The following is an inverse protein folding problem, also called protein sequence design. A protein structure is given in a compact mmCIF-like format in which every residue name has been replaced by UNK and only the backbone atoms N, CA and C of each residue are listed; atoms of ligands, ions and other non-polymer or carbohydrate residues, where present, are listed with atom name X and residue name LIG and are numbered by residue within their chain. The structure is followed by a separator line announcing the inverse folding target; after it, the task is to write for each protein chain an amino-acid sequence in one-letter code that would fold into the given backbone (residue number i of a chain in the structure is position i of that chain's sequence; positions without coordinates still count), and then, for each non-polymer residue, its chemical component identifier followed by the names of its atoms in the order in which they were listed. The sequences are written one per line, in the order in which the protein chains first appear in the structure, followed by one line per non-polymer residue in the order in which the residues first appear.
data_IF_595533133212
#
_entry.id   IF_595533133212
#
_cell.length_a   1.000
_cell.length_b   1.000
_cell.length_c   1.000
_cell.angle_alpha   90.00
_cell.angle_beta   90.00
_cell.angle_gamma   90.00
#
_symmetry.space_group_name_H-M   'P 1'
#
loop_
_entity.id
_entity.type
_entity.pdbx_description
1 polymer ?
#
# COMPACT_ATOMS: atom_id res chain seq x y z
N UNK A 1 21.59 7.36 5.64
CA UNK A 1 20.45 7.84 5.68
C UNK A 1 19.39 6.59 5.24
N UNK A 2 19.08 6.02 6.61
CA UNK A 2 18.68 4.61 6.26
C UNK A 2 17.58 4.93 5.53
N UNK A 3 17.21 4.12 4.17
CA UNK A 3 16.13 3.87 3.03
C UNK A 3 15.02 3.46 4.00
N UNK A 4 13.89 3.93 3.20
CA UNK A 4 12.28 3.17 3.97
C UNK A 4 12.54 1.94 3.77
N UNK A 5 13.27 1.62 2.67
CA UNK A 5 12.96 -0.02 2.09
C UNK A 5 14.07 -1.06 2.37
N UNK A 6 15.27 0.05 3.35
CA UNK A 6 16.23 -0.87 3.50
C UNK A 6 16.02 -2.17 4.62
N UNK A 7 15.44 -1.72 5.09
CA UNK A 7 15.02 -3.00 6.06
C UNK A 7 13.90 -4.17 5.65
N UNK A 8 13.99 -5.49 5.82
CA UNK A 8 13.57 -6.87 5.33
C UNK A 8 12.44 -7.01 5.21
N UNK A 9 11.57 -6.51 6.38
CA UNK A 9 10.76 -6.46 6.61
C UNK A 9 9.58 -5.29 5.83
N UNK A 10 10.42 -4.27 5.57
CA UNK A 10 9.67 -3.43 4.57
C UNK A 10 9.76 -3.83 3.05
N UNK A 11 10.55 -4.98 2.81
CA UNK A 11 10.88 -5.10 1.52
C UNK A 11 9.74 -6.12 1.08
N UNK A 12 9.48 -7.39 2.02
CA UNK A 12 8.60 -8.78 2.27
C UNK A 12 6.96 -7.74 2.45
N UNK A 13 7.41 -6.49 3.05
CA UNK A 13 5.57 -5.67 2.88
C UNK A 13 5.71 -5.25 1.31
N UNK A 14 6.25 -4.80 1.15
CA UNK A 14 6.22 -4.56 -0.01
C UNK A 14 5.85 -5.54 -1.23
N UNK A 15 6.76 -6.86 -1.62
CA UNK A 15 6.47 -7.48 -2.16
C UNK A 15 4.90 -8.37 -2.26
N UNK A 16 4.71 -8.51 -0.85
CA UNK A 16 2.98 -8.87 -0.60
C UNK A 16 2.41 -8.05 -0.71
N UNK A 17 2.04 -6.60 -0.60
CA UNK A 17 1.21 -6.01 -0.60
C UNK A 17 0.96 -5.45 -2.17
N UNK A 18 1.93 -5.36 -2.66
CA UNK A 18 1.73 -5.22 -4.49
C UNK A 18 1.28 -6.75 -4.96
N UNK A 19 1.61 -7.92 -4.53
CA UNK A 19 0.87 -8.95 -5.39
C UNK A 19 -0.08 -9.23 -4.76
N UNK A 20 -0.74 -9.39 -3.40
CA UNK A 20 -2.01 -9.32 -3.22
C UNK A 20 -2.78 -8.25 -3.60
N UNK A 21 -2.62 -7.01 -3.47
CA UNK A 21 -3.57 -5.97 -3.69
C UNK A 21 -3.65 -5.75 -5.00
N UNK A 22 -2.61 -6.17 -6.08
CA UNK A 22 -2.65 -6.01 -7.43
C UNK A 22 -4.00 -7.18 -8.10
N UNK A 23 -4.03 -8.24 -7.51
CA UNK A 23 -4.73 -9.15 -8.04
C UNK A 23 -6.03 -9.49 -7.25
N UNK A 24 -6.40 -8.26 -6.41
CA UNK A 24 -7.71 -7.75 -5.83
C UNK A 24 -8.63 -6.93 -6.80
N UNK A 25 -10.18 -7.09 -7.14
CA UNK A 25 -11.09 -6.03 -7.26
C UNK A 25 -10.78 -4.53 -6.52
N UNK A 26 -10.82 -3.95 -6.93
CA UNK A 26 -10.78 -2.18 -6.85
C UNK A 26 -11.51 -2.23 -4.71
N UNK A 27 -12.25 -2.80 -4.64
CA UNK A 27 -12.98 -2.71 -3.37
C UNK A 27 -12.09 -3.48 -2.29
N UNK A 28 -11.86 -4.73 -3.18
CA UNK A 28 -10.95 -5.73 -2.05
C UNK A 28 -9.48 -5.35 -1.91
N UNK A 29 -9.09 -4.53 -2.97
CA UNK A 29 -7.57 -3.90 -2.93
C UNK A 29 -7.72 -2.93 -1.28
N UNK A 30 -8.43 -1.83 -1.01
CA UNK A 30 -9.15 -0.76 -0.45
C UNK A 30 -8.72 -2.13 0.75
N UNK A 31 -10.38 -2.76 1.00
CA UNK A 31 -10.30 -3.36 2.47
C UNK A 31 -9.13 -4.28 2.90
N UNK A 32 -8.58 -5.02 1.63
CA UNK A 32 -7.11 -5.74 2.04
C UNK A 32 -6.01 -4.77 3.02
N UNK A 33 -5.84 -3.85 2.29
CA UNK A 33 -4.79 -3.16 2.21
C UNK A 33 -4.56 -2.39 3.39
N UNK A 34 -5.79 -1.80 3.82
CA UNK A 34 -6.23 -1.34 5.55
C UNK A 34 -5.82 -2.27 6.40
N UNK A 35 -6.43 -3.84 6.24
CA UNK A 35 -6.38 -4.80 6.80
C UNK A 35 -4.57 -5.28 6.80
N UNK A 36 -4.21 -5.27 5.99
CA UNK A 36 -2.46 -5.33 6.40
C UNK A 36 -2.07 -4.41 6.97
N UNK A 37 -2.07 -3.02 6.70
CA UNK A 37 -1.81 -1.76 7.55
C UNK A 37 -2.03 -2.04 8.99
N UNK A 38 -3.32 -3.00 9.69
CA UNK A 38 -3.14 -3.28 10.90
C UNK A 38 -2.71 -4.31 11.35
N UNK A 39 -2.66 -5.23 10.80
CA UNK A 39 -1.62 -5.87 11.15
C UNK A 39 -0.23 -5.74 11.54
N UNK A 40 0.14 -5.00 10.66
CA UNK A 40 1.48 -4.00 10.95
C UNK A 40 1.64 -3.47 12.23
N UNK A 41 0.73 -2.45 12.43
CA UNK A 41 0.09 -1.99 14.03
C UNK A 41 0.08 -2.90 14.72
N UNK A 42 -0.25 -4.25 14.60
CA UNK A 42 -0.38 -5.32 15.51
C UNK A 42 0.91 -5.81 15.80
N UNK A 43 1.75 -5.63 14.95
CA UNK A 43 3.29 -6.22 14.88
C UNK A 43 3.87 -5.31 15.80
N UNK A 44 4.17 -4.51 15.19
CA UNK A 44 4.45 -3.14 16.02
C UNK A 44 4.37 -3.14 17.46
N UNK A 45 3.25 -3.09 17.98
CA UNK A 45 2.62 -3.37 19.43
C UNK A 45 3.57 -4.51 20.21
N UNK A 46 3.05 -5.91 19.62
CA UNK A 46 3.65 -7.26 19.95
C UNK A 46 4.96 -7.13 20.02
N UNK A 47 5.75 -6.19 19.38
CA UNK A 47 7.16 -6.66 18.89
C UNK A 47 8.18 -5.63 20.30
N UNK A 48 6.88 -5.13 21.04
CA UNK A 48 7.33 -3.88 22.45
C UNK A 48 6.82 -4.69 24.06
N UNK A 49 6.13 -5.77 23.69
CA UNK A 49 5.71 -6.86 24.57
C UNK A 49 6.75 -7.47 25.72
N UNK A 50 7.08 -7.15 26.30
CA UNK A 50 8.10 -7.43 27.93
C UNK A 50 8.19 -9.29 27.22
N UNK A 51 9.28 -10.07 27.33
CA UNK A 51 9.20 -11.66 26.76
C UNK A 51 8.51 -12.34 27.72
N UNK A 52 8.35 -12.52 28.93
CA UNK A 52 7.71 -12.79 30.16
C UNK A 52 5.84 -12.44 29.92
N UNK A 53 5.37 -11.46 29.11
CA UNK A 53 4.01 -11.24 29.08
C UNK A 53 3.38 -12.40 28.88
N UNK A 54 2.41 -12.97 29.93
CA UNK A 54 2.09 -14.25 29.67
C UNK A 54 0.69 -14.07 28.16
N UNK A 55 0.83 -15.52 27.75
CA UNK A 55 -0.09 -15.95 26.35
C UNK A 55 -1.73 -15.15 26.39
N UNK A 56 -2.01 -14.93 27.87
CA UNK A 56 -3.62 -15.21 28.23
C UNK A 56 -4.08 -12.81 28.21
N UNK A 57 -3.18 -12.64 28.76
CA UNK A 57 -3.03 -11.36 28.32
C UNK A 57 -3.02 -10.77 27.14
N UNK A 58 -1.16 -11.34 26.66
CA UNK A 58 -1.56 -10.95 25.44
C UNK A 58 -2.61 -11.03 24.29
N UNK A 59 -3.76 -12.03 24.83
CA UNK A 59 -4.93 -12.44 23.95
C UNK A 59 -5.69 -11.46 24.13
N UNK A 60 -5.86 -11.18 25.43
CA UNK A 60 -7.00 -10.02 25.93
C UNK A 60 -6.98 -8.81 25.17
N UNK A 61 -5.56 -8.22 25.73
CA UNK A 61 -5.70 -6.61 25.30
C UNK A 61 -5.13 -6.59 23.15
N UNK A 62 -5.19 -7.79 22.36
CA UNK A 62 -5.29 -7.52 21.37
C UNK A 62 -6.48 -8.34 20.88
N UNK A 63 -7.57 -8.95 21.48
CA UNK A 63 -8.62 -9.23 21.48
C UNK A 63 -9.29 -7.78 21.14
N UNK A 64 -10.98 -8.31 19.82
CA UNK A 64 -11.41 -7.07 19.29
C UNK A 64 -12.10 -6.11 20.37
N UNK A 65 -12.56 -6.65 21.44
CA UNK A 65 -12.85 -5.78 22.61
C UNK A 65 -11.51 -5.04 23.84
N UNK A 66 -10.19 -5.61 23.71
CA UNK A 66 -9.07 -5.43 24.11
C UNK A 66 -9.01 -4.20 23.98
N UNK A 67 -7.60 -2.98 24.38
CA UNK A 67 -6.65 -2.02 24.45
C UNK A 67 -6.39 -1.91 22.28
N UNK A 68 -5.93 -2.62 22.12
CA UNK A 68 -5.12 -2.87 21.31
C UNK A 68 -6.23 -3.49 19.74
N UNK A 69 -7.70 -3.75 20.07
CA UNK A 69 -8.09 -4.51 19.91
C UNK A 69 -9.10 -4.13 18.25
N UNK A 70 -8.97 -2.46 17.98
CA UNK A 70 -9.48 -2.09 17.01
C UNK A 70 -8.21 -1.01 16.33
N UNK A 71 -8.53 -1.37 14.76
CA UNK A 71 -7.22 0.05 14.47
C UNK A 71 -7.22 1.11 14.96
N UNK A 72 -8.63 1.60 15.07
CA UNK A 72 -8.70 3.37 15.37
C UNK A 72 -7.90 3.39 16.91
N UNK A 73 -8.28 2.36 18.10
CA UNK A 73 -7.37 2.28 19.35
C UNK A 73 -5.81 1.85 19.23
N UNK A 74 -5.44 1.24 18.48
CA UNK A 74 -3.95 0.80 17.31
C UNK A 74 -3.35 2.28 17.41
N UNK A 75 -4.02 3.31 16.38
CA UNK A 75 -3.68 4.79 16.04
C UNK A 75 -3.71 5.46 17.00
N UNK A 76 -4.74 5.57 17.94
CA UNK A 76 -5.00 6.73 19.17
C UNK A 76 -3.58 6.41 19.46
N UNK A 77 -3.34 5.37 20.51
CA UNK A 77 -2.42 4.81 21.53
C UNK A 77 -0.95 5.22 20.56
N UNK A 78 -0.94 4.57 19.02
CA UNK A 78 0.38 4.66 18.94
C UNK A 78 0.58 6.63 18.96
N UNK A 79 -0.24 7.35 18.27
CA UNK A 79 0.17 8.89 18.41
C UNK A 79 0.25 9.02 19.66
N UNK A 80 -0.62 8.98 20.77
CA UNK A 80 -0.71 9.76 22.38
C UNK A 80 0.97 8.90 22.95
N UNK A 81 1.50 8.19 22.58
CA UNK A 81 2.70 7.22 23.15
C UNK A 81 4.15 7.11 22.32
N UNK A 82 3.42 8.99 21.29
CA UNK A 82 4.89 9.15 20.19
C UNK A 82 5.62 8.22 19.28
N UNK A 83 4.68 7.21 18.96
CA UNK A 83 5.36 6.18 18.50
C UNK A 83 5.33 6.75 17.39
N UNK A 84 4.14 7.14 16.31
CA UNK A 84 3.60 7.69 15.10
C UNK A 84 3.53 8.30 15.02
N UNK A 85 4.00 9.84 13.61
CA UNK A 85 4.32 10.69 13.77
C UNK A 85 1.93 11.31 13.30
N UNK A 86 2.08 12.60 13.50
CA UNK A 86 0.33 12.79 13.82
C UNK A 86 -0.33 12.46 12.03
N UNK A 87 0.95 13.14 11.08
CA UNK A 87 0.41 12.99 9.78
C UNK A 87 0.60 11.76 9.41
N UNK A 88 1.16 10.44 9.33
CA UNK A 88 0.92 8.99 9.66
C UNK A 88 -0.29 8.60 10.27
N UNK A 89 -0.61 9.53 11.39
CA UNK A 89 -1.75 8.55 11.98
C UNK A 89 -3.27 9.06 11.40
N UNK A 90 -3.30 10.60 11.05
CA UNK A 90 -4.56 11.03 10.46
C UNK A 90 -4.41 10.51 8.73
N UNK A 91 -3.30 9.79 8.16
CA UNK A 91 -3.31 9.53 6.81
C UNK A 91 -4.42 7.99 7.10
N UNK A 92 -3.50 7.48 7.63
CA UNK A 92 -4.42 6.41 8.30
C UNK A 92 -6.01 6.15 8.86
N UNK A 93 -6.04 7.45 9.38
CA UNK A 93 -7.84 7.29 10.26
C UNK A 93 -8.28 7.69 8.84
N UNK A 94 -7.85 8.28 7.76
CA UNK A 94 -8.82 8.94 6.49
C UNK A 94 -9.22 7.37 5.88
N UNK A 95 -7.95 6.38 5.93
CA UNK A 95 -8.19 5.32 5.30
C UNK A 95 -9.08 4.47 5.74
N UNK A 96 -9.21 4.18 6.86
CA UNK A 96 -9.82 3.45 7.79
C UNK A 96 -11.42 4.14 7.58
N UNK A 97 -11.82 5.19 7.39
CA UNK A 97 -13.17 5.68 7.32
C UNK A 97 -13.09 5.28 5.85
N UNK A 98 -12.94 5.73 4.62
CA UNK A 98 -12.59 4.86 3.38
C UNK A 98 -13.13 3.50 3.47
N UNK A 99 -12.39 2.79 4.07
CA UNK A 99 -12.63 0.91 4.50
C UNK A 99 -13.87 0.55 4.63
N UNK A 100 -14.38 1.43 5.99
CA UNK A 100 -15.57 1.15 6.75
C UNK A 100 -16.80 1.89 5.80
N UNK A 101 -16.64 2.96 5.05
CA UNK A 101 -17.95 3.52 4.34
C UNK A 101 -18.26 2.42 2.99
N UNK A 102 -16.80 1.80 2.25
CA UNK A 102 -17.08 1.20 1.58
C UNK A 102 -17.31 -0.51 2.40
N UNK A 103 -17.14 -1.07 3.42
CA UNK A 103 -18.04 -2.25 3.80
C UNK A 103 -18.98 -1.95 4.08
N UNK A 104 -19.69 -1.16 4.08
CA UNK A 104 -21.38 -0.32 4.00
C UNK A 104 -22.11 -0.19 3.69
N UNK A 105 -21.32 0.32 1.85
CA UNK A 105 -21.74 0.30 0.79
C UNK A 105 -21.85 -0.71 -0.27
N UNK A 106 -23.20 -0.70 -1.05
CA UNK A 106 -23.03 -1.76 -1.82
C UNK A 106 -23.67 -1.33 -3.20
N UNK A 107 -22.93 -0.17 -3.59
CA UNK A 107 -22.54 0.52 -4.75
C UNK A 107 -21.37 -0.17 -5.21
N UNK A 108 -21.26 -0.30 -6.65
CA UNK A 108 -20.32 -0.44 -7.33
C UNK A 108 -18.79 0.72 -6.59
N UNK A 109 -18.08 0.45 -6.69
CA UNK A 109 -16.48 1.12 -6.12
C UNK A 109 -15.08 0.94 -7.20
N UNK A 110 -15.07 1.91 -7.81
CA UNK A 110 -13.74 1.75 -8.22
C UNK A 110 -12.54 2.76 -7.83
N UNK A 111 -11.66 2.37 -8.18
CA UNK A 111 -10.41 3.39 -7.36
C UNK A 111 -10.36 4.85 -8.38
N UNK A 112 -10.59 4.63 -9.60
CA UNK A 112 -10.53 5.22 -10.34
C UNK A 112 -11.59 6.54 -9.98
N UNK A 113 -12.86 6.36 -9.71
CA UNK A 113 -13.47 7.64 -9.42
C UNK A 113 -13.68 7.97 -8.48
N UNK A 114 -12.52 7.34 -7.52
CA UNK A 114 -12.34 7.86 -6.00
C UNK A 114 -10.61 8.61 -6.12
N UNK A 115 -10.46 8.58 -7.37
CA UNK A 115 -8.78 8.65 -6.68
C UNK A 115 -8.22 9.95 -6.30
N UNK A 116 -9.14 11.19 -6.46
CA UNK A 116 -9.37 12.52 -5.88
C UNK A 116 -9.31 12.46 -4.31
N UNK A 117 -10.49 11.57 -3.56
CA UNK A 117 -10.28 10.99 -2.71
C UNK A 117 -8.97 10.07 -1.91
N UNK A 118 -8.68 9.58 -3.10
CA UNK A 118 -7.05 9.03 -2.60
C UNK A 118 -5.87 9.39 -2.47
N UNK A 119 -6.04 10.44 -3.01
CA UNK A 119 -5.09 11.17 -3.69
C UNK A 119 -4.86 11.91 -2.41
N UNK A 120 -6.05 12.65 -1.78
CA UNK A 120 -5.87 13.91 -1.03
C UNK A 120 -5.80 12.68 0.96
N UNK A 121 -5.53 11.44 0.70
CA UNK A 121 -5.31 10.53 1.82
C UNK A 121 -3.82 10.44 1.91
N UNK A 122 -3.41 9.78 0.87
CA UNK A 122 -2.27 9.53 0.57
C UNK A 122 -1.14 11.10 0.42
N UNK A 123 -1.96 12.04 0.15
CA UNK A 123 -1.18 13.24 0.00
C UNK A 123 -0.95 13.99 1.48
N UNK A 124 -1.33 13.44 2.77
CA UNK A 124 -1.58 13.84 3.74
C UNK A 124 0.05 13.52 4.47
N UNK A 125 0.56 12.69 3.96
CA UNK A 125 1.97 12.32 4.68
C UNK A 125 2.94 13.55 4.36
N UNK A 126 3.58 14.37 5.64
CA UNK A 126 4.03 15.91 5.19
C UNK A 126 5.39 15.15 4.64
N UNK A 127 6.39 14.48 4.57
CA UNK A 127 7.19 14.10 3.91
C UNK A 127 7.22 14.31 2.48
N UNK A 128 7.75 15.67 2.22
CA UNK A 128 7.62 16.29 0.91
C UNK A 128 7.61 15.04 -0.25
N UNK A 129 6.70 15.46 -1.34
CA UNK A 129 6.50 14.58 -2.14
C UNK A 129 6.69 13.30 -2.34
N UNK A 130 6.24 12.32 -1.07
CA UNK A 130 5.93 10.87 -0.99
C UNK A 130 4.95 11.00 -2.47
N UNK A 131 4.06 11.45 -2.76
CA UNK A 131 2.72 11.58 -3.31
C UNK A 131 3.32 11.61 -4.77
N UNK A 132 4.56 12.42 -5.38
CA UNK A 132 4.91 12.57 -6.63
C UNK A 132 5.90 11.42 -6.97
N UNK A 133 6.71 11.01 -5.91
CA UNK A 133 7.43 9.76 -6.24
C UNK A 133 6.20 8.35 -6.54
N UNK A 134 5.25 8.18 -5.75
CA UNK A 134 4.62 7.25 -5.66
C UNK A 134 3.99 7.40 -7.17
N UNK A 135 3.08 8.21 -7.64
CA UNK A 135 2.51 8.43 -8.60
C UNK A 135 3.80 8.10 -10.18
N UNK A 136 4.89 8.87 -10.26
CA UNK A 136 6.14 8.41 -11.15
C UNK A 136 6.04 7.21 -11.17
N UNK A 137 6.59 6.28 -9.67
CA UNK A 137 6.57 5.03 -9.68
C UNK A 137 5.51 4.21 -10.19
N UNK A 138 4.61 4.36 -10.35
CA UNK A 138 3.11 3.81 -10.58
C UNK A 138 3.06 3.84 -12.19
N UNK A 139 3.35 5.04 -12.77
CA UNK A 139 3.62 5.54 -14.05
C UNK A 139 4.41 4.40 -14.78
N UNK A 140 5.55 4.42 -14.35
CA UNK A 140 6.86 3.70 -14.69
C UNK A 140 6.48 1.97 -14.68
N UNK A 141 6.17 1.76 -13.94
CA UNK A 141 5.83 0.07 -13.61
C UNK A 141 4.67 -0.18 -14.63
N UNK A 142 3.26 0.68 -14.68
CA UNK A 142 2.36 -0.20 -15.24
C UNK A 142 2.82 0.19 -17.29
N UNK A 143 3.69 1.20 -16.94
CA UNK A 143 4.14 1.16 -19.31
C UNK A 143 4.92 0.24 -19.16
N UNK A 144 6.14 0.12 -18.19
CA UNK A 144 7.59 -1.30 -18.42
C UNK A 144 5.83 -2.92 -18.48
N UNK A 145 5.54 -3.16 -17.40
CA UNK A 145 4.66 -4.31 -17.75
C UNK A 145 3.65 -4.45 -18.77
N UNK A 146 3.41 -3.19 -19.40
CA UNK A 146 2.78 -3.17 -20.54
C UNK A 146 3.55 -3.66 -21.71
N UNK A 147 4.57 -2.63 -21.85
CA UNK A 147 5.79 -2.85 -22.61
C UNK A 147 6.38 -4.50 -22.86
N UNK A 148 6.67 -4.91 -21.67
CA UNK A 148 7.07 -6.48 -21.75
C UNK A 148 6.25 -7.35 -21.88
N UNK A 149 5.29 -7.06 -21.90
CA UNK A 149 3.94 -8.25 -22.13
C UNK A 149 3.57 -8.20 -23.35
N UNK A 150 3.72 -6.88 -23.97
CA UNK A 150 3.54 -6.38 -25.55
C UNK A 150 4.45 -7.29 -26.37
N UNK A 151 5.53 -7.34 -25.77
CA UNK A 151 7.32 -7.48 -26.95
C UNK A 151 7.05 -9.22 -27.12
N UNK A 152 6.56 -9.59 -25.20
CA UNK A 152 6.43 -11.12 -25.21
C UNK A 152 5.13 -11.92 -25.96
N UNK A 153 4.48 -11.00 -27.05
CA UNK A 153 2.69 -11.27 -27.55
C UNK A 153 3.83 -11.81 -28.33
N UNK A 154 3.32 -13.53 -29.15
CA UNK A 154 3.18 -13.47 -31.09
C UNK A 154 1.84 -13.29 -31.47
N UNK A 155 2.74 -13.18 -32.44
CA UNK A 155 1.58 -12.55 -33.50
C UNK A 155 0.36 -13.24 -33.75
N UNK A 156 -1.15 -12.91 -33.82
CA UNK A 156 -2.27 -14.15 -34.06
C UNK A 156 -2.28 -14.86 -34.86
N UNK A 157 -2.30 -14.58 -36.35
CA UNK A 157 -2.04 -14.86 -37.91
C UNK A 157 -0.33 -16.06 -38.41
N UNK A 158 0.43 -14.94 -38.18
CA UNK A 158 1.89 -15.80 -38.42
C UNK A 158 2.85 -15.80 -37.27
N UNK A 159 2.80 -17.67 -37.33
CA UNK A 159 3.36 -18.09 -36.07
C UNK A 159 4.98 -17.95 -36.56
N UNK A 160 5.75 -17.82 -35.28
CA UNK A 160 7.27 -17.30 -35.27
C UNK A 160 7.41 -16.02 -35.12
N UNK A 161 6.15 -14.79 -35.44
CA UNK A 161 6.39 -13.53 -35.11
C UNK A 161 6.07 -13.21 -33.96
N UNK A 162 6.71 -11.70 -33.64
CA UNK A 162 5.78 -10.94 -32.46
C UNK A 162 5.04 -10.10 -32.79
N UNK A 163 4.36 -9.87 -32.16
CA UNK A 163 2.85 -8.53 -32.26
C UNK A 163 3.37 -7.33 -32.63
N UNK A 164 4.75 -7.09 -32.20
CA UNK A 164 5.00 -5.54 -32.59
C UNK A 164 7.16 -5.94 -32.69
N UNK A 165 7.65 -5.14 -33.75
CA UNK A 165 8.76 -5.56 -33.69
C UNK A 165 10.10 -4.82 -33.09
N UNK A 166 9.58 -3.19 -32.40
CA UNK A 166 10.14 -2.97 -32.01
C UNK A 166 8.94 -2.01 -30.52
N UNK A 167 9.87 -1.30 -29.63
CA UNK A 167 9.27 -0.67 -28.55
C UNK A 167 8.45 0.61 -28.97
N UNK A 168 8.74 1.27 -30.09
CA UNK A 168 8.82 2.19 -30.65
C UNK A 168 7.27 2.11 -31.66
N UNK A 169 6.97 0.63 -32.26
CA UNK A 169 5.82 0.11 -32.91
C UNK A 169 4.57 0.29 -31.66
N UNK A 170 5.05 -0.36 -30.74
CA UNK A 170 3.82 -0.79 -29.53
C UNK A 170 3.09 0.51 -28.93
N UNK A 171 4.65 1.14 -28.89
CA UNK A 171 4.00 2.90 -28.51
C UNK A 171 3.55 3.65 -28.95
N UNK A 172 3.78 3.64 -30.33
CA UNK A 172 2.51 4.39 -31.73
C UNK A 172 1.29 3.96 -31.57
N UNK A 173 1.46 2.71 -31.55
CA UNK A 173 -0.08 1.85 -31.46
C UNK A 173 -0.87 2.34 -30.13
N UNK A 174 -0.52 2.44 -28.92
CA UNK A 174 -0.86 2.87 -27.81
C UNK A 174 -1.71 4.49 -27.63
N UNK A 175 -0.68 5.20 -28.00
CA UNK A 175 -1.00 5.93 -28.51
C UNK A 175 -2.14 6.62 -29.33
N UNK A 176 -2.44 5.73 -30.26
CA UNK A 176 -3.68 5.69 -31.14
C UNK A 176 -4.60 4.88 -30.65
N UNK A 177 -4.63 4.05 -29.81
CA UNK A 177 -5.93 3.97 -29.12
C UNK A 177 -6.69 4.04 -27.93
N UNK A 178 -7.62 4.90 -27.84
CA UNK A 178 -7.97 5.33 -26.42
C UNK A 178 -8.40 4.25 -25.50
N UNK A 179 -8.64 3.31 -25.92
CA UNK A 179 -9.88 2.50 -25.11
C UNK A 179 -8.42 1.91 -24.23
N UNK A 180 -7.20 1.72 -24.79
CA UNK A 180 -6.17 1.06 -24.43
C UNK A 180 -5.26 1.96 -23.56
N UNK A 181 -5.42 3.26 -23.73
CA UNK A 181 -4.99 4.32 -22.96
C UNK A 181 -5.45 4.41 -21.71
N UNK A 182 -7.53 4.26 -21.78
CA UNK A 182 -8.05 4.44 -20.59
C UNK A 182 -7.71 3.29 -19.89
N UNK A 183 -7.37 1.95 -19.97
CA UNK A 183 -7.52 0.91 -19.02
C UNK A 183 -5.87 1.26 -18.97
N UNK A 184 -4.86 1.59 -19.17
CA UNK A 184 -3.43 2.16 -18.62
C UNK A 184 -3.66 3.17 -17.31
N UNK A 185 -4.47 3.98 -17.43
CA UNK A 185 -4.73 4.96 -16.48
C UNK A 185 -5.50 4.43 -15.02
N UNK A 186 -6.23 3.57 -15.71
CA UNK A 186 -7.17 2.74 -14.46
C UNK A 186 -6.02 1.82 -13.76
N UNK A 187 -5.09 1.33 -14.60
CA UNK A 187 -4.26 0.48 -14.16
C UNK A 187 -3.38 1.42 -13.33
N UNK A 188 -2.66 2.23 -14.00
CA UNK A 188 -1.66 3.46 -13.09
C UNK A 188 -2.17 3.88 -11.62
N UNK A 189 -3.53 3.98 -11.99
CA UNK A 189 -4.53 4.45 -10.66
C UNK A 189 -4.59 3.41 -9.76
N UNK A 190 -4.77 2.59 -9.45
CA UNK A 190 -4.72 1.18 -9.04
C UNK A 190 -3.44 1.11 -8.59
N UNK A 191 -2.02 0.59 -9.32
CA UNK A 191 -0.79 0.89 -8.80
C UNK A 191 -0.22 2.01 -7.70
N UNK A 192 -0.89 2.80 -8.34
CA UNK A 192 -0.67 4.21 -7.61
C UNK A 192 -1.04 3.85 -5.92
N UNK A 193 -2.58 3.41 -5.75
CA UNK A 193 -3.08 3.01 -4.39
C UNK A 193 -2.15 2.38 -3.57
N UNK A 194 -2.06 0.87 -4.49
CA UNK A 194 -1.00 -0.13 -3.95
C UNK A 194 0.75 0.14 -3.48
N UNK A 195 0.93 0.79 -4.15
CA UNK A 195 2.43 1.27 -3.64
C UNK A 195 2.09 2.42 -2.32
N UNK A 196 0.88 3.11 -2.22
CA UNK A 196 0.81 4.44 -1.19
C UNK A 196 0.68 3.38 -0.10
N UNK A 197 -0.18 1.85 -0.05
CA UNK A 197 -0.42 1.13 1.14
C UNK A 197 1.13 0.33 1.50
N UNK A 198 2.26 0.35 0.48
CA UNK A 198 3.23 -0.55 0.51
C UNK A 198 4.34 0.48 1.45
N UNK A 199 4.19 1.70 0.99
CA UNK A 199 5.16 2.94 1.77
C UNK A 199 4.34 3.10 3.08
N UNK A 200 2.88 3.42 3.32
CA UNK A 200 2.50 3.18 4.37
C UNK A 200 2.86 2.34 5.34
N UNK A 201 3.13 0.81 5.13
CA UNK A 201 2.93 -0.40 6.17
C UNK A 201 4.86 -0.29 6.15
N UNK A 202 5.71 0.47 5.08
CA UNK A 202 7.36 0.14 5.34
C UNK A 202 7.21 1.50 6.26
N UNK A 203 6.80 2.67 6.41
CA UNK A 203 6.94 3.90 7.29
C UNK A 203 6.60 3.18 9.13
N UNK A 204 5.34 2.31 9.12
CA UNK A 204 5.07 1.66 10.30
C UNK A 204 5.93 0.89 10.47
N UNK A 205 7.12 -0.07 9.85
CA UNK A 205 8.11 -0.75 10.15
C UNK A 205 9.28 -0.21 10.20
N UNK A 206 9.32 1.46 9.77
CA UNK A 206 10.52 2.36 10.25
C UNK A 206 10.45 2.50 11.53
N UNK A 207 9.64 3.12 12.04
CA UNK A 207 8.94 3.93 13.26
C UNK A 207 8.82 2.53 14.21
N UNK A 208 8.57 1.61 13.94
CA UNK A 208 8.67 0.34 14.74
C UNK A 208 10.49 0.18 15.34
N UNK A 209 11.02 -0.01 14.37
CA UNK A 209 12.49 -0.21 14.47
C UNK A 209 13.25 0.86 15.50
N UNK A 210 13.15 1.97 14.99
CA UNK A 210 13.33 3.52 15.66
C UNK A 210 12.98 3.40 16.92
N UNK A 211 11.73 2.67 17.04
CA UNK A 211 11.37 2.76 18.37
C UNK A 211 12.28 1.69 19.34
N UNK A 212 12.51 0.27 18.76
CA UNK A 212 13.01 -0.79 19.18
C UNK A 212 14.34 -0.61 19.66
N UNK A 213 14.93 0.48 18.79
CA UNK A 213 16.29 0.71 19.05
C UNK A 213 16.45 1.57 20.20
N UNK A 214 15.27 2.59 20.31
CA UNK A 214 15.54 3.68 21.60
C UNK A 214 15.06 3.02 22.85
N UNK A 215 14.60 1.94 22.86
CA UNK A 215 14.48 0.81 24.25
C UNK A 215 15.24 0.28 24.25
N UNK A 216 16.19 -0.63 23.69
CA UNK A 216 17.16 -1.25 23.80
C UNK A 216 18.55 -0.75 24.46
N UNK A 217 18.56 0.67 23.64
CA UNK A 217 19.69 2.13 24.02
C UNK A 217 19.51 2.46 25.64
N UNK A 218 18.44 1.85 26.18
CA UNK A 218 17.92 2.56 27.41
C UNK A 218 18.28 1.46 28.20
N UNK A 219 18.56 0.18 27.82
CA UNK A 219 18.23 -0.68 29.25
C UNK A 219 19.85 -1.62 29.29
#
# INVERSE_FOLDING_TARGET
MVSLFEHQDSQEFFERAYSLLMAEADRGCVLLGVSMLDEELTTMFKSRLLKDTSKSLKKEIFDGKGAFGTLSAKLDIAYVCQILPEDLVNCMHCLRKLRNNLAHQASPFTIQENSETIFNILNKISSGNLFVGIANMSGELVVQAFLQKIMDTSHPLDEGKKLFESQEEAISYLEQNDELKTTLVEKKIKTMFVIGIACLGALIIFHREKHLSMIENKA
#
